data_IF_557229190560
#
_entry.id   IF_557229190560
#
_cell.length_a   1.000
_cell.length_b   1.000
_cell.length_c   1.000
_cell.angle_alpha   90.00
_cell.angle_beta   90.00
_cell.angle_gamma   90.00
#
_symmetry.space_group_name_H-M   'P 1'
#
loop_
_entity.id
_entity.type
_entity.pdbx_description
1 polymer ?
#
# COMPACT_ATOMS: atom_id res chain seq x y z
N UNK A 1 -0.01 36.52 -51.08
CA UNK A 1 -0.28 36.54 -49.57
C UNK A 1 -1.32 35.51 -49.19
N UNK A 2 -0.78 34.10 -49.87
CA UNK A 2 -1.27 33.27 -49.22
C UNK A 2 -0.97 31.16 -49.41
N UNK A 3 0.47 31.77 -49.19
CA UNK A 3 1.64 30.57 -48.99
C UNK A 3 2.51 30.05 -47.69
N UNK A 4 2.78 31.39 -47.07
CA UNK A 4 3.27 31.51 -45.24
C UNK A 4 2.35 30.65 -44.41
N UNK A 5 1.06 29.83 -44.63
CA UNK A 5 0.46 29.49 -43.36
C UNK A 5 0.11 28.05 -43.80
N UNK A 6 0.23 27.15 -44.38
CA UNK A 6 0.69 26.13 -45.00
C UNK A 6 2.35 25.66 -44.59
N UNK A 7 2.78 26.29 -44.80
CA UNK A 7 4.22 25.67 -43.94
C UNK A 7 4.30 25.65 -42.56
N UNK A 8 3.26 26.32 -41.65
CA UNK A 8 3.34 26.85 -40.50
C UNK A 8 2.09 25.18 -39.72
N UNK A 9 1.07 25.14 -40.36
CA UNK A 9 0.32 23.75 -40.23
C UNK A 9 0.94 22.42 -40.42
N UNK A 10 1.76 22.53 -41.56
CA UNK A 10 2.70 21.68 -41.44
C UNK A 10 3.42 20.73 -40.48
N UNK A 11 3.86 22.26 -40.07
CA UNK A 11 4.61 22.25 -38.99
C UNK A 11 4.13 21.90 -37.56
N UNK A 12 3.05 22.16 -37.25
CA UNK A 12 2.59 21.87 -35.92
C UNK A 12 1.80 20.59 -36.31
N UNK A 13 1.39 20.03 -37.44
CA UNK A 13 0.80 18.76 -37.58
C UNK A 13 2.09 17.49 -37.54
N UNK A 14 3.29 18.18 -37.74
CA UNK A 14 4.37 17.22 -37.22
C UNK A 14 4.88 16.96 -35.86
N UNK A 15 4.91 18.21 -35.44
CA UNK A 15 5.19 18.36 -33.53
C UNK A 15 4.21 17.28 -32.86
N UNK A 16 2.83 17.40 -33.27
CA UNK A 16 1.61 16.63 -32.72
C UNK A 16 2.01 14.99 -33.17
N UNK A 17 2.40 14.55 -33.98
CA UNK A 17 2.83 13.10 -34.42
C UNK A 17 3.84 13.03 -33.35
N UNK A 18 5.04 13.68 -33.61
CA UNK A 18 6.18 13.37 -32.83
C UNK A 18 6.00 13.35 -31.29
N UNK A 19 4.92 14.34 -30.61
CA UNK A 19 4.71 14.31 -29.38
C UNK A 19 3.85 12.93 -29.18
N UNK A 20 3.21 12.35 -29.82
CA UNK A 20 2.44 10.83 -29.74
C UNK A 20 3.34 9.86 -29.68
N UNK A 21 3.98 9.78 -31.07
CA UNK A 21 5.21 8.63 -30.85
C UNK A 21 6.11 8.61 -29.70
N UNK A 22 6.65 9.83 -29.01
CA UNK A 22 7.52 10.07 -28.07
C UNK A 22 7.18 9.35 -26.72
N UNK A 23 5.68 9.97 -26.73
CA UNK A 23 4.65 9.39 -25.81
C UNK A 23 4.76 7.92 -25.75
N UNK A 24 4.34 7.36 -26.96
CA UNK A 24 4.31 6.05 -26.96
C UNK A 24 5.96 5.40 -26.59
N UNK A 25 6.69 5.52 -26.96
CA UNK A 25 7.82 5.23 -26.23
C UNK A 25 8.30 5.59 -25.51
N UNK A 26 7.69 6.42 -24.51
CA UNK A 26 7.83 6.90 -23.01
C UNK A 26 7.12 5.53 -22.39
N UNK A 27 5.79 5.05 -22.62
CA UNK A 27 5.19 3.87 -22.36
C UNK A 27 5.92 2.56 -22.75
N UNK A 28 6.66 2.38 -23.92
CA UNK A 28 7.45 1.72 -24.23
C UNK A 28 8.74 1.27 -23.48
N UNK A 29 9.21 2.38 -22.98
CA UNK A 29 10.67 2.20 -21.74
C UNK A 29 10.25 2.41 -20.71
N UNK A 30 8.97 2.21 -20.28
CA UNK A 30 8.36 1.87 -19.07
C UNK A 30 8.41 0.22 -19.03
N UNK A 31 8.63 -0.48 -19.64
CA UNK A 31 8.50 -1.90 -19.50
C UNK A 31 9.77 -2.52 -20.10
N UNK A 32 10.99 -1.80 -20.12
CA UNK A 32 12.00 -2.39 -20.44
C UNK A 32 13.75 -1.77 -19.58
N UNK A 33 13.67 -2.21 -18.68
CA UNK A 33 14.81 -2.10 -17.69
C UNK A 33 14.65 -3.67 -17.94
N UNK A 34 15.36 -4.25 -18.96
CA UNK A 34 15.88 -5.54 -19.58
C UNK A 34 17.42 -4.98 -19.75
N UNK A 35 18.27 -5.79 -19.20
CA UNK A 35 19.44 -5.51 -19.22
C UNK A 35 19.79 -6.77 -19.44
N UNK A 36 19.97 -7.32 -20.63
CA UNK A 36 21.06 -8.43 -21.24
C UNK A 36 19.72 -9.44 -22.13
N UNK A 37 18.96 -9.22 -23.24
CA UNK A 37 17.98 -10.68 -23.57
C UNK A 37 18.29 -10.52 -25.06
N UNK A 38 19.47 -11.38 -25.29
CA UNK A 38 20.12 -11.71 -26.77
C UNK A 38 18.78 -12.98 -26.98
N UNK A 39 17.82 -12.43 -27.64
CA UNK A 39 16.84 -13.43 -27.73
C UNK A 39 16.60 -13.48 -29.39
N UNK A 40 16.73 -14.70 -30.72
CA UNK A 40 16.14 -14.97 -31.70
C UNK A 40 15.40 -15.75 -31.40
N UNK A 41 13.97 -15.14 -31.33
CA UNK A 41 12.63 -15.86 -30.97
C UNK A 41 11.62 -15.62 -31.31
N UNK A 42 10.53 -15.99 -32.78
CA UNK A 42 9.24 -16.20 -33.16
C UNK A 42 8.11 -15.74 -32.14
N UNK A 43 7.59 -14.68 -32.79
CA UNK A 43 6.20 -14.21 -32.19
C UNK A 43 5.44 -15.20 -31.01
N UNK A 44 5.40 -16.76 -31.38
CA UNK A 44 4.39 -17.29 -30.74
C UNK A 44 5.17 -17.90 -29.28
N UNK A 45 6.76 -17.41 -29.54
CA UNK A 45 6.86 -17.62 -28.32
C UNK A 45 7.23 -16.71 -27.31
N UNK A 46 6.73 -15.49 -27.60
CA UNK A 46 6.73 -14.25 -26.79
C UNK A 46 5.33 -14.43 -25.99
N UNK A 47 4.25 -14.60 -26.81
CA UNK A 47 3.07 -14.87 -26.45
C UNK A 47 2.72 -15.65 -24.83
N UNK A 48 3.60 -16.88 -25.26
CA UNK A 48 3.15 -17.71 -23.90
C UNK A 48 4.21 -17.70 -22.94
N UNK A 49 5.36 -16.74 -23.08
CA UNK A 49 5.98 -15.99 -21.91
C UNK A 49 5.36 -15.17 -21.57
N UNK A 50 4.95 -14.20 -22.05
CA UNK A 50 3.91 -13.48 -21.27
C UNK A 50 2.66 -14.12 -20.05
N UNK A 51 1.94 -15.04 -21.29
CA UNK A 51 0.57 -15.14 -20.08
C UNK A 51 1.23 -16.03 -18.70
N UNK A 52 2.36 -16.66 -19.48
CA UNK A 52 3.26 -17.39 -18.23
C UNK A 52 3.16 -16.20 -16.87
N UNK A 53 4.41 -15.75 -17.66
CA UNK A 53 4.82 -14.55 -16.17
C UNK A 53 3.75 -13.68 -15.69
N UNK A 54 2.69 -13.41 -16.48
CA UNK A 54 1.41 -12.96 -15.90
C UNK A 54 0.81 -14.11 -14.83
N UNK A 55 0.58 -15.09 -15.26
CA UNK A 55 0.17 -16.26 -14.17
C UNK A 55 1.07 -16.20 -12.63
N UNK A 56 2.24 -16.11 -12.94
CA UNK A 56 3.25 -15.96 -11.82
C UNK A 56 3.21 -14.59 -11.00
N UNK A 57 3.25 -13.80 -11.84
CA UNK A 57 2.71 -12.76 -11.12
C UNK A 57 1.58 -12.92 -10.26
N UNK A 58 0.23 -13.46 -10.58
CA UNK A 58 -0.96 -13.87 -9.93
C UNK A 58 -1.00 -14.14 -8.95
N UNK A 59 -0.30 -15.56 -9.08
CA UNK A 59 0.41 -16.59 -7.57
C UNK A 59 1.00 -15.80 -7.12
N UNK A 60 1.98 -14.81 -6.94
CA UNK A 60 2.83 -13.89 -5.90
C UNK A 60 2.10 -13.18 -5.31
N UNK A 61 1.10 -12.58 -6.33
CA UNK A 61 -0.07 -11.64 -5.20
C UNK A 61 -1.07 -12.02 -3.95
N UNK A 62 -1.50 -13.69 -4.47
CA UNK A 62 -1.86 -14.26 -3.70
C UNK A 62 -0.96 -15.12 -2.36
N UNK A 63 -0.27 -15.63 -3.06
CA UNK A 63 0.51 -15.99 -1.92
C UNK A 63 0.78 -14.50 -0.62
N UNK A 64 1.21 -13.58 -1.11
CA UNK A 64 1.50 -12.32 -0.48
C UNK A 64 0.18 -12.60 0.71
N UNK A 65 -0.80 -11.90 -0.54
CA UNK A 65 -2.32 -12.00 0.60
C UNK A 65 -2.73 -12.95 1.68
N UNK A 66 -2.13 -14.38 1.22
CA UNK A 66 -1.98 -15.15 2.79
C UNK A 66 -1.61 -15.10 3.24
N UNK A 67 -0.35 -14.76 3.03
CA UNK A 67 0.98 -14.57 4.24
C UNK A 67 0.96 -13.33 5.45
N UNK A 68 -0.51 -12.22 5.19
CA UNK A 68 -0.68 -11.38 5.28
C UNK A 68 -2.01 -11.72 6.78
N UNK A 69 -2.37 -12.35 5.85
CA UNK A 69 -3.96 -13.09 7.10
C UNK A 69 -3.34 -12.96 8.35
N UNK A 70 -2.07 -13.97 9.01
CA UNK A 70 -2.13 -13.52 10.36
C UNK A 70 -1.30 -13.24 10.91
N UNK A 71 -0.66 -11.52 10.41
CA UNK A 71 -1.14 -9.71 10.71
C UNK A 71 0.40 -9.57 10.26
N UNK A 72 0.69 -8.49 10.72
CA UNK A 72 1.96 -8.13 10.42
C UNK A 72 3.37 -8.77 10.63
N UNK A 73 3.69 -8.68 12.32
CA UNK A 73 4.65 -9.49 12.33
C UNK A 73 5.29 -10.98 11.43
N UNK A 74 6.76 -11.23 11.23
CA UNK A 74 6.43 -12.31 10.32
C UNK A 74 6.19 -12.33 9.15
N UNK A 75 5.22 -11.61 8.53
CA UNK A 75 5.13 -11.35 7.10
C UNK A 75 6.04 -11.94 6.54
N UNK A 76 7.28 -11.41 6.40
CA UNK A 76 8.64 -11.39 5.40
C UNK A 76 8.84 -13.38 5.07
N UNK A 77 8.89 -13.57 6.18
CA UNK A 77 9.39 -14.89 6.88
C UNK A 77 8.71 -16.08 6.34
N UNK A 78 7.15 -15.72 6.64
CA UNK A 78 5.99 -16.11 5.93
C UNK A 78 6.03 -16.16 4.60
N UNK A 79 6.21 -15.25 4.06
CA UNK A 79 6.03 -14.45 2.43
C UNK A 79 7.46 -15.56 1.58
N UNK A 80 8.53 -15.44 2.23
CA UNK A 80 9.69 -16.16 1.66
C UNK A 80 9.73 -17.64 1.78
N UNK A 81 8.79 -18.33 2.90
CA UNK A 81 8.41 -19.64 3.23
C UNK A 81 7.58 -19.97 2.18
N UNK A 82 6.10 -19.02 1.71
CA UNK A 82 5.49 -19.76 0.89
C UNK A 82 6.19 -19.22 -0.92
N UNK A 83 6.93 -17.99 -0.85
CA UNK A 83 7.98 -18.21 -2.00
C UNK A 83 8.78 -19.43 -2.27
N UNK A 84 9.50 -20.15 -1.61
CA UNK A 84 10.46 -21.33 -1.63
C UNK A 84 9.26 -22.25 -1.98
N UNK A 85 8.12 -23.00 -1.03
CA UNK A 85 7.37 -23.66 -1.66
C UNK A 85 6.86 -23.72 -3.15
N UNK A 86 6.63 -22.73 -3.65
CA UNK A 86 5.93 -22.25 -4.59
C UNK A 86 6.65 -22.32 -5.91
N UNK A 87 8.02 -22.26 -5.52
CA UNK A 87 9.12 -22.02 -6.54
C UNK A 87 9.17 -23.81 -6.25
N UNK A 88 9.42 -24.86 -5.82
CA UNK A 88 9.69 -25.68 -5.52
C UNK A 88 9.27 -27.05 -6.02
N UNK A 89 7.45 -26.74 -6.01
CA UNK A 89 6.58 -27.05 -6.26
C UNK A 89 6.17 -27.00 -7.87
N UNK A 90 6.61 -25.61 -8.11
CA UNK A 90 6.48 -25.18 -9.34
C UNK A 90 6.90 -25.78 -10.34
N UNK A 91 8.94 -26.04 -9.82
CA UNK A 91 10.05 -27.04 -10.49
C UNK A 91 9.78 -28.20 -10.51
N UNK A 92 9.31 -28.78 -9.66
CA UNK A 92 9.04 -30.33 -9.71
C UNK A 92 7.62 -30.67 -10.70
N UNK A 93 6.72 -29.69 -10.61
CA UNK A 93 6.13 -30.14 -12.30
C UNK A 93 6.32 -29.56 -13.38
N UNK A 94 7.68 -29.24 -13.34
CA UNK A 94 8.00 -28.37 -14.64
C UNK A 94 9.25 -29.48 -15.04
N UNK A 95 9.96 -30.21 -14.26
CA UNK A 95 10.73 -30.38 -14.48
C UNK A 95 10.43 -32.25 -15.26
N UNK A 96 8.88 -32.30 -14.78
CA UNK A 96 8.60 -33.32 -15.18
C UNK A 96 7.99 -33.27 -17.34
N UNK A 97 7.91 -31.47 -17.62
CA UNK A 97 7.12 -31.55 -19.10
C UNK A 97 8.64 -30.89 -19.69
N UNK A 98 9.52 -30.33 -19.16
CA UNK A 98 10.62 -29.54 -19.70
C UNK A 98 10.21 -28.60 -20.49
N UNK A 99 9.72 -27.77 -19.08
CA UNK A 99 9.52 -26.30 -19.07
C UNK A 99 10.66 -25.55 -18.38
N UNK A 100 10.18 -24.17 -18.21
CA UNK A 100 10.83 -23.15 -17.48
C UNK A 100 10.67 -23.25 -16.11
N UNK A 101 12.11 -23.93 -15.38
CA UNK A 101 12.34 -23.30 -14.00
C UNK A 101 12.43 -21.96 -13.26
N UNK A 102 11.67 -21.31 -12.67
CA UNK A 102 11.20 -20.37 -11.54
C UNK A 102 12.10 -20.57 -9.86
N UNK A 103 13.13 -19.43 -9.69
CA UNK A 103 12.86 -18.93 -8.80
C UNK A 103 12.45 -17.94 -8.16
N UNK A 104 11.70 -17.70 -7.17
CA UNK A 104 11.08 -16.33 -6.52
C UNK A 104 12.09 -16.42 -5.47
N UNK A 105 11.97 -15.17 -5.22
CA UNK A 105 12.70 -14.37 -3.79
C UNK A 105 12.25 -13.07 -3.40
N UNK A 106 11.71 -12.70 -1.97
CA UNK A 106 11.47 -12.06 -1.21
C UNK A 106 12.91 -10.68 -1.56
N UNK A 107 12.87 -9.46 -2.09
CA UNK A 107 14.05 -8.07 -2.29
C UNK A 107 13.22 -7.64 -1.10
N UNK A 108 13.43 -7.23 0.09
CA UNK A 108 12.89 -6.46 0.51
C UNK A 108 13.32 -4.89 0.66
N UNK A 109 14.95 -4.76 0.38
CA UNK A 109 14.92 -3.52 -0.50
C UNK A 109 14.65 -2.70 -1.32
N UNK A 110 14.06 -3.64 -2.75
CA UNK A 110 13.08 -3.26 -3.33
C UNK A 110 11.47 -3.01 -3.22
N UNK A 111 11.16 -3.40 -1.95
CA UNK A 111 9.76 -4.02 -1.53
C UNK A 111 9.71 -2.71 -1.58
N UNK A 112 8.20 -1.58 -1.53
CA UNK A 112 7.70 -0.58 -0.86
C UNK A 112 7.16 -0.51 -0.08
N UNK A 113 6.66 -0.04 1.20
CA UNK A 113 6.11 0.54 2.31
C UNK A 113 6.93 0.56 3.34
N UNK A 114 6.50 1.40 4.67
CA UNK A 114 6.70 1.52 6.02
C UNK A 114 5.45 1.13 6.87
N UNK A 115 6.12 1.04 8.61
CA UNK A 115 5.52 0.69 9.41
C UNK A 115 5.72 1.72 10.14
N UNK A 116 4.38 2.08 10.80
CA UNK A 116 4.56 2.81 12.25
C UNK A 116 3.92 2.21 13.01
N UNK A 117 4.30 1.73 14.04
CA UNK A 117 4.32 0.76 15.43
C UNK A 117 4.23 1.68 16.26
N UNK A 118 2.66 2.13 17.03
CA UNK A 118 2.86 2.98 18.31
C UNK A 118 1.39 2.23 19.27
N UNK A 119 2.01 1.03 19.47
CA UNK A 119 1.17 -0.17 20.40
C UNK A 119 2.08 -0.27 21.62
N UNK A 120 3.09 -0.29 22.08
CA UNK A 120 3.90 -0.38 22.99
C UNK A 120 3.35 0.71 24.22
N UNK A 121 3.50 -0.17 25.65
CA UNK A 121 3.09 0.51 26.73
C UNK A 121 4.42 0.67 27.60
N UNK A 122 4.45 2.27 28.28
CA UNK A 122 3.58 3.23 28.44
C UNK A 122 3.62 3.92 26.83
N UNK A 123 1.81 3.65 26.26
CA UNK A 123 1.71 4.66 25.08
C UNK A 123 2.04 5.87 25.21
N UNK A 124 3.61 6.32 25.03
CA UNK A 124 3.70 7.97 25.64
C UNK A 124 2.74 8.75 24.64
N UNK A 125 1.53 8.71 24.69
CA UNK A 125 0.65 9.50 24.52
C UNK A 125 0.37 9.10 22.39
N UNK A 126 -0.91 9.69 22.03
CA UNK A 126 -0.66 9.70 20.76
C UNK A 126 -0.14 11.34 20.23
N UNK A 127 1.22 11.02 20.06
CA UNK A 127 2.43 11.88 19.81
C UNK A 127 2.17 12.01 18.69
N UNK A 128 3.06 13.01 18.19
CA UNK A 128 3.86 13.42 17.00
C UNK A 128 4.94 12.14 17.05
N UNK A 129 5.01 11.25 15.91
CA UNK A 129 5.98 10.63 16.54
C UNK A 129 7.44 11.33 16.57
N UNK A 130 7.53 12.41 15.63
CA UNK A 130 9.10 13.28 16.41
C UNK A 130 9.21 13.65 17.32
N UNK A 131 8.55 13.32 18.34
CA UNK A 131 8.63 13.95 20.01
C UNK A 131 8.32 15.35 20.03
N UNK A 132 8.13 15.73 18.89
CA UNK A 132 7.28 17.37 19.25
C UNK A 132 5.90 17.09 19.65
N UNK A 133 5.59 18.50 20.66
CA UNK A 133 4.25 18.63 21.02
C UNK A 133 2.65 19.55 19.55
N UNK A 134 3.45 18.73 18.37
CA UNK A 134 2.31 19.09 16.92
C UNK A 134 1.18 18.57 17.40
N UNK A 135 0.46 19.37 17.37
CA UNK A 135 -1.39 18.76 17.90
C UNK A 135 -1.84 18.41 16.27
N UNK A 136 -0.74 18.40 15.11
CA UNK A 136 -1.25 18.12 14.09
C UNK A 136 0.59 17.55 13.02
N UNK A 137 0.13 16.21 12.51
CA UNK A 137 1.50 15.83 11.73
C UNK A 137 0.52 14.66 10.46
N UNK A 138 0.90 15.54 9.35
CA UNK A 138 1.23 13.82 8.46
C UNK A 138 1.52 12.58 8.62
N UNK A 139 0.67 11.49 8.46
CA UNK A 139 1.69 10.31 8.82
C UNK A 139 1.37 9.90 7.70
N UNK A 140 1.15 9.91 6.46
CA UNK A 140 1.73 9.38 5.39
C UNK A 140 1.39 10.46 4.50
N UNK A 141 2.30 10.74 3.24
CA UNK A 141 1.38 11.19 2.22
C UNK A 141 1.69 11.04 0.46
N UNK A 142 0.84 10.62 -0.51
CA UNK A 142 0.77 10.03 -1.65
C UNK A 142 0.68 9.03 -1.37
N UNK A 143 -0.18 8.45 -0.69
CA UNK A 143 -0.34 6.99 -0.29
C UNK A 143 -1.35 6.06 -1.35
N UNK A 144 -1.16 5.15 -1.86
CA UNK A 144 -1.87 4.46 -2.84
C UNK A 144 -2.78 3.01 -2.23
N UNK A 145 -1.81 2.66 -1.00
CA UNK A 145 -1.62 1.21 -0.34
C UNK A 145 -1.54 1.40 1.12
N UNK A 146 -2.77 1.03 1.40
CA UNK A 146 -2.73 0.66 2.44
C UNK A 146 -2.40 -0.84 3.55
N UNK A 147 -1.84 -1.63 3.88
CA UNK A 147 -2.00 -2.95 4.33
C UNK A 147 -2.67 -2.87 5.62
N UNK A 148 -2.19 -2.11 6.84
CA UNK A 148 -3.06 -1.67 8.35
C UNK A 148 -3.05 -0.28 8.48
N UNK A 149 -4.53 -0.49 9.26
CA UNK A 149 -4.97 1.13 9.60
C UNK A 149 -5.76 0.65 10.77
N UNK A 150 -4.89 0.29 12.20
CA UNK A 150 -5.60 -0.24 13.23
C UNK A 150 -5.47 0.60 14.12
N UNK A 151 -6.21 0.98 15.41
CA UNK A 151 -6.08 2.48 16.33
C UNK A 151 -6.98 1.70 17.34
N UNK A 152 -6.66 1.89 18.69
CA UNK A 152 -7.48 1.50 19.86
C UNK A 152 -7.25 2.68 20.26
N UNK A 153 -8.96 3.30 20.82
CA UNK A 153 -8.90 4.31 21.44
C UNK A 153 -9.03 3.67 23.23
N UNK A 154 -7.74 4.71 24.16
CA UNK A 154 -7.53 3.61 25.63
C UNK A 154 -8.26 4.70 26.66
N UNK A 155 -8.35 6.11 26.55
CA UNK A 155 -8.86 6.81 27.60
C UNK A 155 -8.74 8.07 26.80
N UNK A 156 -10.08 8.83 27.90
CA UNK A 156 -10.57 10.17 27.57
C UNK A 156 -9.53 10.62 28.84
N UNK A 157 -9.28 11.97 28.36
CA UNK A 157 -8.18 12.84 29.30
C UNK A 157 -8.89 14.05 29.36
N UNK A 158 -10.17 14.31 30.55
CA UNK A 158 -10.94 15.19 30.84
C UNK A 158 -11.48 16.27 29.36
N UNK A 159 -11.99 17.56 29.90
CA UNK A 159 -11.84 18.22 28.68
C UNK A 159 -10.39 18.76 27.32
N UNK A 160 -11.57 19.17 26.55
CA UNK A 160 -10.43 19.82 25.28
C UNK A 160 -11.10 19.62 23.72
N UNK A 161 -10.54 19.46 22.70
CA UNK A 161 -10.69 19.16 21.75
C UNK A 161 -10.03 18.09 21.73
N UNK A 162 -11.34 17.36 20.27
CA UNK A 162 -11.15 15.76 19.72
C UNK A 162 -10.06 15.38 19.27
N UNK A 163 -9.41 14.19 18.96
CA UNK A 163 -8.52 13.83 18.31
C UNK A 163 -9.14 13.32 16.71
N UNK A 164 -8.74 14.00 15.69
CA UNK A 164 -9.05 13.62 13.97
C UNK A 164 -8.41 13.21 13.33
N UNK A 165 -8.34 12.15 12.45
CA UNK A 165 -8.33 11.48 11.18
C UNK A 165 -8.70 12.04 10.58
N UNK A 166 -7.63 12.61 9.36
CA UNK A 166 -8.38 13.13 8.02
C UNK A 166 -7.58 12.39 6.89
N UNK A 167 -8.31 11.59 5.88
CA UNK A 167 -7.99 11.17 4.87
C UNK A 167 -8.55 11.91 3.74
N UNK A 168 -7.75 12.65 3.40
CA UNK A 168 -8.01 13.10 1.91
C UNK A 168 -7.14 13.25 0.94
N UNK A 169 -7.89 12.98 -0.80
CA UNK A 169 -7.18 13.52 -1.95
C UNK A 169 -7.87 14.46 -2.45
N UNK A 170 -7.51 14.85 -3.56
CA UNK A 170 -7.38 16.37 -4.29
C UNK A 170 -8.45 16.81 -4.60
N UNK A 171 -9.44 15.92 -4.17
CA UNK A 171 -11.58 16.47 -4.44
C UNK A 171 -12.06 16.24 -3.12
N UNK A 172 -12.09 14.43 -2.17
CA UNK A 172 -12.51 14.60 -1.32
C UNK A 172 -12.17 14.39 -0.07
N UNK A 173 -12.68 14.23 1.10
CA UNK A 173 -12.49 14.17 2.55
C UNK A 173 -13.02 13.27 3.01
N UNK A 174 -12.26 12.17 3.53
CA UNK A 174 -12.36 11.52 4.85
C UNK A 174 -12.61 11.69 6.40
N UNK A 175 -13.03 12.00 7.23
CA UNK A 175 -12.81 12.36 8.72
C UNK A 175 -13.20 10.71 10.11
N UNK A 176 -12.10 11.05 10.70
CA UNK A 176 -13.01 9.94 11.81
C UNK A 176 -12.63 11.04 13.38
N UNK A 177 -13.55 11.07 14.00
CA UNK A 177 -13.18 11.64 15.26
C UNK A 177 -13.69 11.39 16.46
N UNK A 178 -12.78 10.89 17.40
CA UNK A 178 -12.56 10.30 18.72
C UNK A 178 -12.92 11.64 19.98
N UNK A 179 -14.32 11.37 20.17
CA UNK A 179 -14.87 11.84 20.73
C UNK A 179 -14.93 11.34 22.59
N UNK A 180 -15.34 12.58 23.33
CA UNK A 180 -15.80 11.93 25.00
C UNK A 180 -16.59 12.90 25.38
N UNK A 181 -17.39 13.71 24.54
CA UNK A 181 -18.13 14.51 25.09
C UNK A 181 -19.83 13.85 25.38
N UNK A 182 -20.45 14.24 26.57
CA UNK A 182 -19.91 14.94 27.69
C UNK A 182 -18.33 14.15 28.58
N UNK A 183 -17.98 14.90 29.12
CA UNK A 183 -16.85 14.65 30.03
C UNK A 183 -17.19 13.28 31.09
N UNK A 184 -16.65 12.45 30.49
CA UNK A 184 -17.00 10.94 31.66
C UNK A 184 -16.08 10.17 30.78
N UNK A 185 -16.23 8.52 31.08
CA UNK A 185 -15.58 7.52 30.58
C UNK A 185 -16.20 7.05 29.29
N UNK A 186 -17.27 7.72 28.99
CA UNK A 186 -18.09 7.39 27.34
C UNK A 186 -17.00 7.96 26.18
N UNK A 187 -16.71 7.53 25.18
CA UNK A 187 -16.20 7.34 24.17
C UNK A 187 -16.54 7.63 23.21
N UNK A 188 -17.03 8.43 21.56
CA UNK A 188 -17.85 7.96 21.09
C UNK A 188 -16.66 8.00 19.52
N UNK A 189 -17.26 7.69 18.51
CA UNK A 189 -16.66 7.76 17.17
C UNK A 189 -17.01 8.44 16.13
N UNK A 190 -16.98 9.31 15.54
CA UNK A 190 -17.72 10.38 14.66
C UNK A 190 -16.91 9.72 13.10
N UNK A 191 -17.83 9.45 12.15
CA UNK A 191 -16.99 9.23 10.98
C UNK A 191 -18.11 9.76 10.36
N UNK A 192 -17.42 11.22 9.50
CA UNK A 192 -17.96 12.25 8.86
C UNK A 192 -19.12 13.00 9.24
N UNK A 193 -18.94 13.10 11.00
CA UNK A 193 -19.84 13.66 11.63
C UNK A 193 -20.87 12.81 11.96
N UNK A 194 -20.90 11.45 11.75
CA UNK A 194 -22.33 10.95 12.41
C UNK A 194 -21.52 9.57 13.19
N UNK A 195 -22.00 9.64 14.28
CA UNK A 195 -22.10 8.43 15.18
C UNK A 195 -21.88 7.45 14.75
N UNK A 196 -20.79 6.31 14.97
CA UNK A 196 -20.91 5.11 14.68
C UNK A 196 -20.43 3.65 15.53
N UNK A 197 -20.02 4.50 16.57
CA UNK A 197 -19.13 3.57 17.82
C UNK A 197 -19.37 4.68 18.77
N UNK A 198 -20.02 3.80 19.87
CA UNK A 198 -19.96 4.48 21.46
C UNK A 198 -20.06 3.73 22.68
N UNK A 199 -19.37 3.94 23.79
CA UNK A 199 -19.31 3.16 24.53
C UNK A 199 -18.30 3.58 26.09
N UNK A 200 -18.36 2.83 27.27
CA UNK A 200 -17.03 2.77 27.89
C UNK A 200 -16.10 2.51 28.25
N UNK A 201 -15.76 1.35 27.53
CA UNK A 201 -14.34 0.44 27.53
C UNK A 201 -13.61 0.72 26.11
N UNK A 202 -12.48 -0.04 26.20
CA UNK A 202 -11.62 0.50 25.01
C UNK A 202 -12.52 0.41 23.66
N UNK A 203 -11.93 1.08 22.78
CA UNK A 203 -12.50 0.92 21.47
C UNK A 203 -11.57 0.58 20.27
N UNK A 204 -11.60 -0.55 19.90
CA UNK A 204 -10.40 -1.36 18.64
C UNK A 204 -11.26 -0.75 17.21
N UNK A 205 -10.20 -0.21 16.17
CA UNK A 205 -10.73 0.67 15.42
C UNK A 205 -10.05 -0.27 14.07
N UNK A 206 -10.63 -0.91 13.12
CA UNK A 206 -9.83 -1.41 11.69
C UNK A 206 -10.41 -0.22 11.01
N UNK A 207 -9.70 0.85 10.16
CA UNK A 207 -10.28 1.70 9.50
C UNK A 207 -10.30 1.36 7.86
N UNK A 208 -9.56 -0.07 7.86
CA UNK A 208 -9.84 -0.20 6.48
C UNK A 208 -10.94 -1.43 6.45
N UNK A 209 -11.13 -2.09 7.17
CA UNK A 209 -12.49 -2.96 7.42
C UNK A 209 -13.52 -1.79 7.45
N UNK A 210 -13.73 -1.28 8.15
CA UNK A 210 -14.03 -0.24 8.60
C UNK A 210 -15.28 -0.83 9.53
N UNK A 211 -14.75 -0.87 10.43
CA UNK A 211 -15.04 -1.44 11.87
C UNK A 211 -14.71 -1.14 13.05
N UNK A 212 -15.75 -1.26 13.94
CA UNK A 212 -15.17 -0.61 14.95
C UNK A 212 -15.66 -2.02 16.55
N UNK A 213 -14.98 -2.31 17.28
CA UNK A 213 -15.36 -3.37 18.65
C UNK A 213 -15.32 -2.61 19.99
N UNK A 214 -16.23 -2.55 20.36
CA UNK A 214 -16.44 -2.11 21.83
C UNK A 214 -16.93 -3.64 22.94
N UNK A 215 -16.22 -3.52 23.96
CA UNK A 215 -16.82 -4.61 24.91
C UNK A 215 -17.12 -5.98 24.20
N UNK A 216 -16.41 -6.49 22.97
CA UNK A 216 -16.80 -8.02 22.39
C UNK A 216 -18.36 -8.02 21.47
N UNK A 217 -19.01 -6.55 21.13
CA UNK A 217 -19.28 -5.88 20.10
C UNK A 217 -18.94 -5.03 18.87
N UNK A 218 -19.15 -5.94 17.80
CA UNK A 218 -18.53 -5.13 16.40
C UNK A 218 -19.84 -4.26 15.79
N UNK A 219 -19.53 -3.20 15.63
CA UNK A 219 -19.92 -1.97 14.42
C UNK A 219 -19.22 -1.76 13.57
N UNK A 220 -19.96 -1.51 12.72
CA UNK A 220 -19.48 -1.47 11.07
C UNK A 220 -19.70 0.36 10.28
N UNK A 221 -19.01 1.11 9.64
CA UNK A 221 -19.48 2.28 9.30
C UNK A 221 -18.67 2.12 7.77
N UNK A 222 -19.33 3.23 6.41
CA UNK A 222 -18.59 3.39 5.32
C UNK A 222 -16.93 3.88 5.67
N UNK A 223 -15.74 2.77 4.83
CA UNK A 223 -14.66 3.08 4.61
C UNK A 223 -14.17 4.49 4.08
N UNK A 224 -13.30 4.64 3.92
CA UNK A 224 -12.74 5.78 2.75
C UNK A 224 -12.37 5.30 1.30
N UNK A 225 -11.92 4.06 1.88
CA UNK A 225 -11.39 3.21 0.28
C UNK A 225 -12.35 3.21 -0.85
N UNK A 226 -14.07 3.02 0.08
CA UNK A 226 -15.07 3.10 -1.36
C UNK A 226 -15.48 4.85 -1.91
N UNK A 227 -14.54 5.54 -0.90
CA UNK A 227 -14.93 7.14 -1.36
C UNK A 227 -14.33 8.08 -2.08
N UNK A 228 -12.63 7.07 -1.72
CA UNK A 228 -11.35 7.79 -2.15
C UNK A 228 -11.13 6.98 -2.91
N UNK A 229 -10.70 7.54 -4.64
CA UNK A 229 -9.58 6.80 -5.42
C UNK A 229 -8.21 7.54 -5.52
N UNK A 230 -7.33 6.52 -5.76
CA UNK A 230 -6.35 7.23 -6.31
C UNK A 230 -5.20 7.54 -5.28
N UNK A 231 -4.55 8.54 -4.63
CA UNK A 231 -3.23 8.87 -3.41
C UNK A 231 -4.12 9.51 -2.92
N UNK A 232 -4.00 9.01 -1.66
CA UNK A 232 -4.13 10.01 -0.39
C UNK A 232 -3.71 10.15 0.88
N UNK A 233 -3.77 11.44 1.12
CA UNK A 233 -2.90 11.91 2.35
C UNK A 233 -3.56 11.94 3.79
N UNK A 234 -2.86 11.23 4.56
CA UNK A 234 -3.66 10.78 6.09
C UNK A 234 -2.71 11.81 6.96
N UNK A 235 -3.75 12.23 7.31
CA UNK A 235 -2.99 13.41 8.12
C UNK A 235 -3.81 13.34 9.75
N UNK A 236 -2.95 13.37 10.87
CA UNK A 236 -3.40 13.17 11.93
C UNK A 236 -3.55 14.57 12.76
N UNK A 237 -4.62 14.94 13.39
CA UNK A 237 -4.76 15.72 14.23
C UNK A 237 -5.03 15.46 15.93
N UNK A 238 -4.25 15.82 16.41
CA UNK A 238 -4.20 14.91 18.17
C UNK A 238 -5.17 16.20 18.65
N UNK A 239 -5.61 15.22 19.63
CA UNK A 239 -6.76 16.43 20.69
C UNK A 239 -5.80 15.97 21.95
N UNK A 240 -6.14 16.82 23.14
CA UNK A 240 -6.16 16.88 24.54
C UNK A 240 -6.74 15.62 24.98
N UNK A 241 -7.94 15.36 24.14
CA UNK A 241 -9.04 14.23 25.28
C UNK A 241 -8.35 13.42 24.98
N UNK A 242 -7.86 12.61 24.16
CA UNK A 242 -7.27 11.32 23.78
C UNK A 242 -6.45 10.65 23.93
N UNK A 243 -6.31 9.37 24.58
CA UNK A 243 -5.26 8.49 24.51
C UNK A 243 -5.57 7.52 23.66
N UNK A 244 -4.63 7.39 22.54
CA UNK A 244 -4.88 6.27 21.59
C UNK A 244 -3.39 5.66 21.32
N UNK A 245 -3.59 4.51 20.54
CA UNK A 245 -2.21 3.86 20.13
C UNK A 245 -3.14 3.08 18.30
N UNK A 246 -1.88 3.66 17.95
CA UNK A 246 -2.34 2.58 16.61
C UNK A 246 -1.25 1.67 16.50
N UNK A 247 -1.36 1.21 15.37
CA UNK A 247 -0.72 0.55 14.21
C UNK A 247 -1.05 0.50 12.27
N UNK A 248 -0.27 1.02 11.81
CA UNK A 248 -0.23 1.74 10.31
C UNK A 248 0.77 1.12 9.57
N UNK A 249 0.61 0.63 8.35
CA UNK A 249 1.69 0.17 7.32
C UNK A 249 0.94 0.66 5.45
N UNK A 250 1.84 1.78 5.45
CA UNK A 250 1.58 2.19 3.77
C UNK A 250 2.43 2.31 2.61
N UNK A 251 2.54 2.31 1.86
CA UNK A 251 3.83 3.22 0.81
C UNK A 251 3.02 4.61 0.73
N UNK A 252 4.23 5.20 0.27
CA UNK A 252 3.98 6.40 -0.17
C UNK A 252 5.49 7.09 0.98
N UNK A 253 5.45 8.32 1.40
CA UNK A 253 6.72 9.44 2.23
C UNK A 253 5.54 9.71 3.64
N UNK A 254 6.65 9.18 4.58
CA UNK A 254 6.98 9.43 5.98
C UNK A 254 7.53 10.43 6.09
N UNK A 255 8.12 11.22 5.75
CA UNK A 255 9.02 12.54 6.31
C UNK A 255 8.88 13.03 7.02
N UNK A 256 7.75 13.40 7.54
CA UNK A 256 7.15 13.41 8.98
C UNK A 256 7.10 12.76 10.28
N UNK A 257 7.55 11.47 10.16
CA UNK A 257 8.12 10.49 11.11
C UNK A 257 9.13 9.99 10.76
N UNK A 258 9.77 10.53 12.71
CA UNK A 258 11.03 10.26 12.62
C UNK A 258 11.27 9.09 12.40
N UNK A 259 13.14 8.35 11.99
CA UNK A 259 13.29 6.95 11.75
C UNK A 259 13.29 6.33 12.81
N UNK A 260 13.31 6.48 14.24
CA UNK A 260 12.84 5.29 15.02
C UNK A 260 11.69 4.71 15.11
N UNK A 261 10.92 5.72 14.80
CA UNK A 261 9.12 5.39 14.92
C UNK A 261 8.63 4.31 13.72
N UNK A 262 9.36 4.42 12.78
CA UNK A 262 9.53 3.75 11.20
C UNK A 262 10.35 2.32 10.87
N UNK A 263 9.51 1.63 10.56
CA UNK A 263 10.60 0.35 10.30
C UNK A 263 10.10 0.44 8.60
N UNK A 264 10.74 -0.47 7.78
CA UNK A 264 10.12 -0.62 6.15
C UNK A 264 9.53 -1.84 6.80
N UNK A 265 8.91 -2.03 5.58
CA UNK A 265 7.54 -3.09 5.50
C UNK A 265 6.90 -3.53 3.91
N UNK A 266 7.27 -4.58 3.81
CA UNK A 266 6.62 -4.61 2.10
C UNK A 266 4.98 -4.65 2.15
N UNK A 267 4.68 -3.19 1.72
CA UNK A 267 3.17 -3.28 1.80
C UNK A 267 3.21 -3.75 0.28
N UNK A 268 4.17 -3.23 -0.61
CA UNK A 268 3.93 -3.41 -1.92
C UNK A 268 5.28 -4.69 -1.87
N UNK A 269 5.43 -6.01 -2.26
CA UNK A 269 6.20 -6.54 -1.98
C UNK A 269 6.98 -6.78 -3.48
N UNK A 270 8.27 -6.56 -3.34
CA UNK A 270 9.20 -6.91 -4.60
C UNK A 270 9.78 -8.30 -4.90
N UNK A 271 9.59 -9.24 -5.78
CA UNK A 271 10.23 -10.48 -5.54
C UNK A 271 11.31 -10.48 -7.05
N UNK A 272 12.15 -10.40 -7.05
CA UNK A 272 13.32 -11.40 -7.20
C UNK A 272 12.84 -12.39 -8.13
N UNK A 273 12.64 -13.11 -9.35
CA UNK A 273 12.23 -13.84 -10.41
C UNK A 273 13.65 -13.85 -11.25
N UNK A 274 13.98 -15.51 -11.57
CA UNK A 274 14.63 -15.78 -11.56
C UNK A 274 14.19 -17.05 -12.91
N UNK A 275 13.83 -16.77 -14.05
CA UNK A 275 13.61 -17.82 -15.00
C UNK A 275 14.44 -18.46 -16.08
N UNK A 276 14.63 -19.88 -15.80
CA UNK A 276 15.88 -20.52 -16.83
C UNK A 276 14.88 -21.78 -17.96
N UNK A 277 15.17 -21.31 -19.17
CA UNK A 277 14.62 -21.89 -19.82
C UNK A 277 15.50 -23.22 -20.26
N UNK A 278 15.63 -23.59 -21.39
CA UNK A 278 16.39 -24.34 -22.25
C UNK A 278 17.37 -23.65 -23.31
N UNK A 279 16.64 -22.71 -22.96
CA UNK A 279 17.54 -21.58 -24.41
C UNK A 279 18.18 -20.35 -23.76
N UNK A 280 17.76 -19.53 -22.41
CA UNK A 280 17.68 -18.70 -21.95
C UNK A 280 17.97 -18.58 -20.71
N UNK A 281 18.32 -17.79 -19.93
CA UNK A 281 17.79 -17.46 -18.74
C UNK A 281 18.36 -16.17 -18.15
N UNK A 282 16.74 -15.56 -18.29
CA UNK A 282 16.76 -14.26 -17.75
C UNK A 282 16.38 -13.73 -16.10
N UNK A 283 16.37 -12.12 -15.65
CA UNK A 283 15.85 -12.09 -14.22
C UNK A 283 15.24 -10.91 -14.57
N UNK A 284 13.90 -10.89 -13.47
CA UNK A 284 13.09 -10.07 -13.30
C UNK A 284 12.78 -9.64 -11.86
N UNK A 285 13.11 -8.39 -11.49
CA UNK A 285 11.83 -7.95 -9.93
C UNK A 285 10.28 -7.19 -10.30
N UNK A 286 9.98 -8.01 -9.77
CA UNK A 286 8.39 -8.23 -9.49
C UNK A 286 7.60 -7.39 -8.74
N UNK A 287 7.12 -6.13 -8.87
CA UNK A 287 6.29 -5.47 -7.44
C UNK A 287 4.81 -6.23 -7.21
N UNK A 288 4.79 -6.78 -6.22
CA UNK A 288 3.54 -7.54 -6.33
C UNK A 288 2.47 -7.23 -5.83
N UNK A 289 1.45 -6.84 -7.04
CA UNK A 289 0.43 -6.28 -6.38
C UNK A 289 -0.74 -7.22 -5.83
N UNK A 290 -0.97 -6.81 -4.21
CA UNK A 290 -1.42 -7.41 -2.99
C UNK A 290 -3.35 -7.25 -3.50
N UNK A 291 -4.15 -7.89 -4.25
CA UNK A 291 -5.54 -7.40 -4.24
C UNK A 291 -5.94 -8.25 -2.94
N UNK A 292 -6.34 -7.61 -1.98
CA UNK A 292 -7.07 -7.89 -0.42
C UNK A 292 -8.82 -7.57 -0.97
N UNK A 293 -8.58 -9.25 -1.47
CA UNK A 293 -9.68 -9.81 -2.07
C UNK A 293 -10.98 -9.24 -1.20
#
# INVERSE_FOLDING_TARGET
MVANERGQLLLVGGIAVAIVVFSTILFAHSLAVTDGITTTGSADTIERTADREASVERDLGQLAAQARVDGLDGFEERYEYALRNYTRTHNRVVASSGGTYLNATLNESASLGTEVNQTQTPAEKFKKPSGGGGNKWLLVNESTRIAVFNLTYVKLNGGGNPTTIVIENTTDRWTMTLDGTPSGPHKEIFVNGVSRCSGSANIDVDLLAGTCEISGTTKTYPTFTDKLGGGYNITIKHGSQSHVTYLFAADGDFSDIDSDHKSSYPVVPAVDTTYDTSSASYNRTVLVEVNDG
#
